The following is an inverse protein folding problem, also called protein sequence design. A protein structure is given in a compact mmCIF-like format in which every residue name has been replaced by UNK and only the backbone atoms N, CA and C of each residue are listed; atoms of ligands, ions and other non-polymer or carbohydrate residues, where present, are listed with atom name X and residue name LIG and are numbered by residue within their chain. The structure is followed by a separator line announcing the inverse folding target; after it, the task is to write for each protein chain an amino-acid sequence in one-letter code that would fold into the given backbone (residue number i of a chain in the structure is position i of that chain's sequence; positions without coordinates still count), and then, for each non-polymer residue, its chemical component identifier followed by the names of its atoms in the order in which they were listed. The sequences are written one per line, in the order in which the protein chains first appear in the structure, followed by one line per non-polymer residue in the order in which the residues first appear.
data_IF_264334928775
#
_entry.id   IF_264334928775
#
_cell.length_a   1.000
_cell.length_b   1.000
_cell.length_c   1.000
_cell.angle_alpha   90.00
_cell.angle_beta   90.00
_cell.angle_gamma   90.00
#
_symmetry.space_group_name_H-M   'P 1'
#
loop_
_entity.id
_entity.type
_entity.pdbx_description
1 polymer ?
#
# COMPACT_ATOMS: atom_id res chain seq x y z
N UNK A 1 -6.93 22.61 -2.45
CA UNK A 1 -6.52 21.14 -2.33
C UNK A 1 -5.90 20.80 -3.29
N UNK A 2 -4.58 20.61 -3.36
CA UNK A 2 -3.54 20.37 -4.51
C UNK A 2 -3.66 18.79 -5.00
N UNK A 3 -3.65 18.61 -6.15
CA UNK A 3 -2.87 17.19 -6.50
C UNK A 3 -2.17 16.62 -5.88
N UNK A 4 -2.24 15.44 -5.23
CA UNK A 4 -0.67 14.53 -5.29
C UNK A 4 0.10 14.73 -6.28
N UNK A 5 1.85 14.75 -5.95
CA UNK A 5 2.73 14.90 -6.97
C UNK A 5 2.76 13.23 -7.13
N UNK A 6 2.01 13.35 -8.86
CA UNK A 6 2.54 12.02 -9.49
C UNK A 6 3.95 11.19 -9.27
N UNK A 7 4.34 10.60 -8.59
CA UNK A 7 6.12 10.48 -8.73
C UNK A 7 6.21 9.33 -9.39
N UNK A 8 7.10 9.30 -10.00
CA UNK A 8 8.31 8.33 -11.16
C UNK A 8 8.77 7.40 -10.18
N UNK A 9 8.24 5.52 -10.78
CA UNK A 9 8.83 4.71 -9.77
C UNK A 9 10.23 4.53 -9.48
N UNK A 10 11.07 5.51 -9.71
CA UNK A 10 12.57 5.76 -9.08
C UNK A 10 12.71 6.26 -7.87
N UNK A 11 11.87 7.62 -7.90
CA UNK A 11 11.51 8.52 -6.88
C UNK A 11 10.57 7.13 -5.69
N UNK A 12 9.45 6.59 -5.65
CA UNK A 12 9.05 5.90 -4.80
C UNK A 12 10.13 5.17 -4.18
N UNK A 13 10.28 4.58 -5.23
CA UNK A 13 11.23 3.41 -4.26
C UNK A 13 12.98 4.62 -3.10
N UNK A 14 13.03 5.38 -3.65
CA UNK A 14 14.11 6.43 -3.02
C UNK A 14 13.48 6.72 -1.59
N UNK A 15 11.88 6.92 -1.77
CA UNK A 15 11.48 6.97 -0.53
C UNK A 15 10.66 6.11 0.19
N UNK A 16 10.64 4.94 -0.24
CA UNK A 16 10.45 3.53 0.66
C UNK A 16 12.11 3.66 1.31
N UNK A 17 12.71 4.17 0.42
CA UNK A 17 14.12 3.31 0.88
C UNK A 17 14.79 4.43 1.95
N UNK A 18 14.44 5.75 1.99
CA UNK A 18 14.76 6.31 3.21
C UNK A 18 13.80 6.18 4.32
N UNK A 19 12.64 6.30 4.28
CA UNK A 19 11.79 5.32 5.34
C UNK A 19 12.20 4.40 6.09
N UNK A 20 12.77 3.56 5.47
CA UNK A 20 13.48 2.30 5.85
C UNK A 20 14.59 2.57 6.86
N UNK A 21 15.54 3.19 5.89
CA UNK A 21 16.50 4.34 6.66
C UNK A 21 16.38 4.70 8.17
N UNK A 22 15.50 5.78 8.36
CA UNK A 22 14.96 6.39 9.40
C UNK A 22 13.81 5.10 10.37
N UNK A 23 14.16 3.71 10.33
CA UNK A 23 13.45 3.04 11.06
C UNK A 23 12.34 2.35 10.90
N UNK A 24 11.26 2.90 9.84
CA UNK A 24 10.79 2.05 9.26
C UNK A 24 10.61 0.76 8.86
N UNK A 25 9.84 -0.24 9.33
CA UNK A 25 10.31 -1.66 8.63
C UNK A 25 9.83 -1.35 7.54
N UNK A 26 10.34 -2.63 6.27
CA UNK A 26 9.23 -2.65 5.39
C UNK A 26 7.84 -3.38 5.65
N UNK A 27 8.11 -4.42 6.54
CA UNK A 27 6.65 -4.97 6.90
C UNK A 27 5.42 -3.75 7.65
N UNK A 28 6.51 -3.30 8.18
CA UNK A 28 5.27 -1.44 8.74
C UNK A 28 4.74 -0.85 7.43
N UNK A 29 5.92 -0.26 6.21
CA UNK A 29 5.12 0.22 5.22
C UNK A 29 4.35 -0.59 4.55
N UNK A 30 4.11 -2.08 4.05
CA UNK A 30 3.19 -3.57 3.52
C UNK A 30 1.64 -3.30 4.37
N UNK A 31 1.86 -2.93 5.60
CA UNK A 31 0.80 -2.97 6.63
C UNK A 31 -0.06 -1.67 6.34
N UNK A 32 1.12 -0.66 6.53
CA UNK A 32 -0.11 0.79 6.27
C UNK A 32 -0.51 0.55 4.76
N UNK A 33 0.30 0.35 3.83
CA UNK A 33 -0.41 -0.07 2.77
C UNK A 33 -1.54 -0.76 1.77
N UNK A 34 -1.73 -1.91 2.48
CA UNK A 34 -2.80 -2.94 2.69
C UNK A 34 -4.10 -2.55 3.35
N UNK A 35 -3.43 -1.96 4.72
CA UNK A 35 -4.93 -1.17 5.30
C UNK A 35 -5.51 -0.05 4.92
N UNK A 36 -4.86 0.97 3.91
CA UNK A 36 -5.37 1.41 3.43
C UNK A 36 -6.06 1.31 1.98
N UNK A 37 -5.94 0.28 1.69
CA UNK A 37 -6.41 -0.29 0.47
C UNK A 37 -7.84 -0.85 1.14
N UNK A 38 -7.63 -1.99 1.85
CA UNK A 38 -8.55 -2.08 2.50
C UNK A 38 -9.63 -1.22 2.83
N UNK A 39 -9.46 -0.15 3.48
CA UNK A 39 -10.25 0.90 3.95
C UNK A 39 -10.67 1.95 2.31
N UNK A 40 -10.31 1.92 1.46
CA UNK A 40 -10.47 1.85 0.11
C UNK A 40 -11.80 1.12 -0.26
N UNK A 41 -11.52 -0.18 0.07
CA UNK A 41 -12.08 -1.09 -0.39
C UNK A 41 -13.91 -0.89 0.12
N UNK A 42 -13.61 -0.87 1.50
CA UNK A 42 -14.56 -0.33 2.10
C UNK A 42 -15.93 0.40 2.29
N UNK A 43 -14.92 1.91 1.89
CA UNK A 43 -15.59 2.98 1.48
C UNK A 43 -16.23 3.04 0.48
N UNK A 44 -15.71 1.92 -0.96
CA UNK A 44 -16.49 1.65 -2.13
C UNK A 44 -17.77 1.07 -2.40
N UNK A 45 -17.49 -0.25 -0.86
CA UNK A 45 -18.53 -0.71 -1.41
C UNK A 45 -18.83 -1.38 0.51
N UNK A 46 -20.13 -0.41 0.62
CA UNK A 46 -19.97 -0.48 2.71
C UNK A 46 -20.99 -1.53 2.83
N UNK A 47 -21.33 -1.97 2.23
CA UNK A 47 -22.08 -3.53 2.63
C UNK A 47 -21.17 -4.90 2.41
N UNK A 48 -21.28 -5.22 3.66
CA UNK A 48 -19.98 -6.41 4.01
C UNK A 48 -20.33 -7.48 2.53
N UNK A 49 -19.44 -8.20 1.74
CA UNK A 49 -18.95 -9.26 0.38
C UNK A 49 -18.23 -10.04 0.81
N UNK A 50 -18.34 -10.62 -0.40
CA UNK A 50 -16.79 -11.73 -0.45
C UNK A 50 -15.78 -10.90 -1.49
N UNK A 51 -14.73 -10.66 -1.33
CA UNK A 51 -13.50 -10.38 -1.98
C UNK A 51 -12.39 -11.88 -2.15
N UNK A 52 -12.35 -11.36 -3.09
CA UNK A 52 -10.93 -11.95 -4.01
C UNK A 52 -9.50 -10.73 -4.23
N UNK A 53 -8.97 -11.70 -3.34
CA UNK A 53 -7.25 -10.63 -4.08
C UNK A 53 -6.42 -11.56 -4.09
N UNK A 54 -5.78 -11.39 -5.93
CA UNK A 54 -4.72 -11.75 -6.51
C UNK A 54 -3.61 -11.40 -5.45
N UNK A 55 -2.82 -11.72 -4.93
CA UNK A 55 -1.17 -11.71 -4.63
C UNK A 55 -0.23 -11.82 -5.87
N UNK A 56 0.62 -11.36 -6.53
CA UNK A 56 2.11 -11.26 -6.94
C UNK A 56 3.04 -11.76 -6.05
N UNK A 57 4.71 -12.18 -6.66
CA UNK A 57 5.27 -12.85 -5.87
C UNK A 57 6.22 -11.54 -5.47
N UNK A 58 5.90 -10.31 -5.41
CA UNK A 58 6.43 -9.26 -5.42
C UNK A 58 5.94 -8.51 -3.99
N UNK A 59 6.64 -7.11 -3.65
CA UNK A 59 5.88 -6.08 -2.66
C UNK A 59 4.13 -5.67 -2.41
N UNK A 60 3.86 -5.57 -3.64
CA UNK A 60 2.63 -5.67 -3.98
C UNK A 60 1.48 -6.60 -3.28
N UNK A 61 2.34 -7.80 -3.70
CA UNK A 61 1.46 -9.03 -3.24
C UNK A 61 1.21 -9.39 -1.90
N UNK A 62 2.56 -8.62 -1.45
CA UNK A 62 2.66 -8.46 0.18
C UNK A 62 1.23 -7.68 0.56
N UNK A 63 1.34 -6.86 0.34
CA UNK A 63 -0.14 -5.62 0.86
C UNK A 63 -1.41 -6.19 0.58
N UNK A 64 -1.17 -7.41 0.05
CA UNK A 64 -3.06 -7.88 -0.29
C UNK A 64 -3.24 -9.01 0.44
N UNK A 65 -1.75 -9.72 1.11
CA UNK A 65 -1.65 -10.31 2.52
C UNK A 65 -2.10 -9.75 3.57
N UNK A 66 -1.88 -8.75 4.28
CA UNK A 66 -1.64 -7.65 5.47
C UNK A 66 -3.55 -7.13 5.15
#
# INVERSE_FOLDING_TARGET
MGWAEVLTTARMRAIEAAAMADGTSGAELMERAGAAVAGAIRLRWPCPGRAVVLCGPGNNGGDGYV
#
